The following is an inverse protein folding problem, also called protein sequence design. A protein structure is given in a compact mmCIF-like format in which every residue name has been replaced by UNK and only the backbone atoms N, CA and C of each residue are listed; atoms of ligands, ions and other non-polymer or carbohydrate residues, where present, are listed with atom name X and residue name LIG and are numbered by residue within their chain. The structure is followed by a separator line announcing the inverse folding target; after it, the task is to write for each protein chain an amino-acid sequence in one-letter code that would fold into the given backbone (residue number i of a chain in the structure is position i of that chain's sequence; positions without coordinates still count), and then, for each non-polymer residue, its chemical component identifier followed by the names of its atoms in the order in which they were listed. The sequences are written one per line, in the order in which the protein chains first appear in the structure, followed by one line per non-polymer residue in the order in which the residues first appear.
data_IF_721999502969
#
_entry.id   IF_721999502969
#
_cell.length_a   1.000
_cell.length_b   1.000
_cell.length_c   1.000
_cell.angle_alpha   90.00
_cell.angle_beta   90.00
_cell.angle_gamma   90.00
#
_symmetry.space_group_name_H-M   'P 1'
#
loop_
_entity.id
_entity.type
_entity.pdbx_description
1 polymer ?
#
# COMPACT_ATOMS: atom_id res chain seq x y z
N UNK A 1 -8.18 -1.68 -7.28
CA UNK A 1 -7.46 -1.48 -5.85
C UNK A 1 -6.36 -0.60 -5.53
N UNK A 2 -6.22 0.69 -4.40
CA UNK A 2 -5.43 0.87 -3.87
C UNK A 2 -5.23 1.40 -2.17
N UNK A 3 -3.67 1.06 -2.13
CA UNK A 3 -3.65 0.48 -0.59
C UNK A 3 -3.13 2.02 0.10
N UNK A 4 -3.53 2.14 0.97
CA UNK A 4 -3.21 3.75 1.89
C UNK A 4 -3.68 4.70 1.13
N UNK A 5 -5.20 5.04 0.30
CA UNK A 5 -5.49 5.97 -0.64
C UNK A 5 -6.80 6.53 0.83
N UNK A 6 -6.65 6.76 1.50
CA UNK A 6 -7.17 7.75 2.51
C UNK A 6 -6.47 8.94 2.93
N UNK A 7 -5.79 9.61 2.01
CA UNK A 7 -4.56 10.67 2.04
C UNK A 7 -3.97 10.54 1.15
N UNK A 8 -3.31 12.11 0.63
CA UNK A 8 -2.10 12.24 -0.23
C UNK A 8 -2.32 11.57 -1.59
N UNK A 9 -0.66 10.75 -2.06
CA UNK A 9 -0.96 10.41 -3.22
C UNK A 9 -2.06 9.82 -3.65
N UNK A 10 -2.33 8.43 -3.16
CA UNK A 10 -2.98 7.51 -3.06
C UNK A 10 -4.58 7.92 -3.31
N UNK A 11 -5.04 9.28 -2.56
CA UNK A 11 -6.17 9.79 -2.39
C UNK A 11 -5.87 10.42 -3.29
N UNK A 12 -5.43 11.11 -4.12
CA UNK A 12 -5.41 11.87 -4.78
C UNK A 12 -5.67 11.03 -6.67
N UNK A 13 -4.55 9.91 -6.34
CA UNK A 13 -4.85 8.92 -7.32
C UNK A 13 -6.28 8.36 -7.87
N UNK A 14 -7.12 8.30 -6.10
CA UNK A 14 -8.56 7.91 -6.33
C UNK A 14 -9.31 8.46 -7.01
N UNK A 15 -9.09 9.92 -6.62
CA UNK A 15 -10.09 11.18 -7.58
C UNK A 15 -9.79 10.89 -9.03
N UNK A 16 -8.47 11.01 -9.34
CA UNK A 16 -7.83 11.13 -10.99
C UNK A 16 -8.89 9.90 -11.35
N UNK A 17 -8.54 8.54 -10.87
CA UNK A 17 -9.11 7.57 -11.60
C UNK A 17 -10.81 7.58 -11.42
N UNK A 18 -11.63 7.88 -10.19
CA UNK A 18 -12.87 8.08 -10.40
C UNK A 18 -13.85 9.23 -11.75
N UNK A 19 -12.64 9.71 -11.66
CA UNK A 19 -13.19 11.36 -12.53
C UNK A 19 -13.18 10.42 -14.08
N UNK A 20 -12.69 9.86 -14.28
CA UNK A 20 -11.98 8.75 -15.86
C UNK A 20 -13.42 7.33 -15.52
N UNK A 21 -14.30 7.34 -14.88
CA UNK A 21 -14.91 6.20 -14.90
C UNK A 21 -14.44 5.26 -14.17
N UNK A 22 -13.53 5.09 -13.76
CA UNK A 22 -13.42 3.61 -12.35
C UNK A 22 -13.76 3.34 -11.35
N UNK A 23 -14.24 2.50 -10.89
CA UNK A 23 -14.33 2.12 -9.61
C UNK A 23 -12.94 1.89 -8.51
N UNK A 24 -12.76 2.34 -7.64
CA UNK A 24 -11.68 2.06 -7.03
C UNK A 24 -12.00 1.75 -5.61
N UNK A 25 -11.10 0.61 -5.38
CA UNK A 25 -11.15 -0.12 -4.01
C UNK A 25 -10.34 0.60 -3.67
N UNK A 26 -10.88 1.32 -2.50
CA UNK A 26 -9.70 2.19 -1.20
C UNK A 26 -9.39 1.39 -0.72
N UNK A 27 -8.34 0.51 -0.25
CA UNK A 27 -7.85 0.01 0.82
C UNK A 27 -7.09 0.45 2.02
N UNK A 28 -7.20 0.85 3.05
CA UNK A 28 -7.04 1.18 4.41
C UNK A 28 -7.01 0.97 5.62
N UNK A 29 -6.43 1.31 6.62
CA UNK A 29 -6.62 0.93 7.90
C UNK A 29 -7.66 1.57 8.61
N UNK A 30 -8.21 3.13 8.30
CA UNK A 30 -9.17 3.65 8.94
C UNK A 30 -10.52 3.88 8.11
N UNK A 31 -11.07 3.11 7.56
CA UNK A 31 -12.12 3.29 6.31
C UNK A 31 -13.20 4.46 6.85
N UNK A 32 -13.47 5.14 7.69
CA UNK A 32 -14.02 6.18 8.28
C UNK A 32 -13.21 7.53 7.64
N UNK A 33 -11.89 7.66 7.82
CA UNK A 33 -11.31 8.67 7.52
C UNK A 33 -11.08 8.57 5.84
N UNK A 34 -11.49 7.10 5.70
CA UNK A 34 -11.20 7.18 3.93
C UNK A 34 -12.08 7.67 2.85
N UNK A 35 -13.40 7.34 3.61
CA UNK A 35 -14.95 7.79 3.64
C UNK A 35 -15.12 9.07 3.36
N UNK A 36 -14.88 9.97 4.76
CA UNK A 36 -14.86 11.25 4.96
C UNK A 36 -13.70 11.99 3.75
N UNK A 37 -12.30 11.50 3.72
CA UNK A 37 -11.53 12.07 2.72
C UNK A 37 -12.21 12.39 1.27
N UNK A 38 -12.66 10.97 0.77
CA UNK A 38 -13.32 10.52 -0.25
C UNK A 38 -14.60 11.90 -0.77
N UNK A 39 -14.71 12.39 0.70
CA UNK A 39 -16.65 12.78 0.25
C UNK A 39 -15.96 14.49 0.25
N UNK A 40 -14.89 14.61 1.25
CA UNK A 40 -14.02 15.96 0.91
C UNK A 40 -13.82 16.80 -0.40
N UNK A 41 -13.56 15.61 -0.71
CA UNK A 41 -12.69 15.30 -2.51
C UNK A 41 -13.70 15.69 -3.45
N UNK A 42 -14.96 15.40 -2.92
CA UNK A 42 -15.92 14.76 -3.82
C UNK A 42 -15.81 14.05 -4.99
N UNK A 43 -15.29 13.17 -4.42
CA UNK A 43 -15.32 11.75 -4.71
C UNK A 43 -17.02 11.12 -4.48
N UNK A 44 -17.56 10.16 -5.48
CA UNK A 44 -18.84 10.27 -5.47
C UNK A 44 -18.43 8.60 -4.70
N UNK A 45 -19.61 8.31 -3.88
CA UNK A 45 -19.65 7.20 -3.09
C UNK A 45 -20.19 6.15 -3.95
N UNK A 46 -20.72 5.95 -5.01
CA UNK A 46 -21.13 5.27 -5.90
C UNK A 46 -19.64 4.64 -6.65
N UNK A 47 -18.89 5.46 -6.95
CA UNK A 47 -17.50 5.08 -7.38
C UNK A 47 -16.16 4.49 -6.48
N UNK A 48 -16.60 4.41 -5.35
CA UNK A 48 -15.71 3.62 -4.46
C UNK A 48 -15.97 2.83 -3.74
N UNK A 49 -15.13 1.64 -3.44
CA UNK A 49 -15.50 0.67 -2.35
C UNK A 49 -14.57 0.81 -1.40
N UNK A 50 -14.84 0.98 0.03
CA UNK A 50 -14.49 1.06 1.28
C UNK A 50 -13.76 -0.02 1.68
N UNK A 51 -12.93 -0.94 1.46
CA UNK A 51 -12.17 -1.79 2.54
C UNK A 51 -10.81 -1.53 3.37
N UNK A 52 -10.98 -3.13 5.02
CA UNK A 52 -10.20 -2.52 5.91
C UNK A 52 -8.83 -2.88 5.38
N UNK A 53 -8.12 -2.81 5.71
CA UNK A 53 -6.46 -3.35 5.77
C UNK A 53 -5.35 -2.99 6.54
N UNK A 54 -4.97 -3.30 7.29
CA UNK A 54 -3.71 -3.11 7.81
C UNK A 54 -2.47 -3.88 7.40
N UNK A 55 -1.70 -3.05 6.73
CA UNK A 55 -0.32 -4.26 6.10
C UNK A 55 0.54 -4.60 6.57
N UNK A 56 0.94 -3.54 8.26
CA UNK A 56 1.69 -4.45 9.37
C UNK A 56 0.85 -5.37 10.06
N UNK A 57 -0.62 -6.04 9.68
CA UNK A 57 -0.77 -7.21 10.28
C UNK A 57 -0.94 -8.03 8.79
N UNK A 58 -0.22 -9.68 8.78
CA UNK A 58 -0.45 -10.12 7.57
C UNK A 58 -1.93 -10.84 7.81
N UNK A 59 -2.64 -10.96 8.76
CA UNK A 59 -4.05 -11.36 8.95
C UNK A 59 -4.72 -10.56 7.92
N UNK A 60 -4.74 -9.39 8.24
CA UNK A 60 -5.93 -8.28 8.18
C UNK A 60 -5.35 -8.30 6.50
N UNK A 61 -4.17 -8.66 6.03
CA UNK A 61 -4.27 -8.40 4.34
C UNK A 61 -5.16 -9.23 4.16
N UNK A 62 -5.26 -10.78 4.77
CA UNK A 62 -5.89 -11.95 3.87
C UNK A 62 -7.62 -11.96 4.45
N UNK A 63 -7.55 -11.34 5.60
CA UNK A 63 -9.68 -10.80 5.47
C UNK A 63 -9.38 -9.70 4.11
N UNK A 64 -8.96 -8.50 4.27
CA UNK A 64 -8.93 -7.81 3.05
C UNK A 64 -9.11 -8.72 1.37
N UNK A 65 -8.24 -9.44 1.24
CA UNK A 65 -8.16 -10.42 -0.03
C UNK A 65 -9.86 -11.15 0.26
N UNK A 66 -10.45 -12.02 1.24
CA UNK A 66 -10.89 -12.45 1.40
C UNK A 66 -12.61 -11.58 0.72
N UNK A 67 -12.40 -10.53 1.81
CA UNK A 67 -13.72 -9.13 1.42
C UNK A 67 -13.77 -8.38 0.19
N UNK A 68 -12.48 -8.39 -0.57
CA UNK A 68 -12.79 -8.12 -1.89
C UNK A 68 -12.55 -8.97 -2.77
N UNK A 69 -12.59 -10.59 -2.52
CA UNK A 69 -13.04 -11.55 -3.41
C UNK A 69 -14.60 -11.76 -3.42
N UNK A 70 -15.55 -11.60 -2.66
CA UNK A 70 -16.67 -12.15 -2.08
C UNK A 70 -17.27 -10.82 -2.53
N UNK A 71 -16.72 -9.59 -2.51
CA UNK A 71 -17.57 -8.37 -3.57
C UNK A 71 -18.22 -8.59 -4.77
N UNK A 72 -17.28 -9.72 -5.83
CA UNK A 72 -17.49 -10.19 -6.96
C UNK A 72 -16.71 -8.86 -8.04
N UNK A 73 -16.15 -8.10 -7.07
CA UNK A 73 -15.48 -7.16 -8.15
C UNK A 73 -14.34 -7.73 -8.91
N UNK A 74 -14.32 -6.97 -9.91
CA UNK A 74 -12.68 -6.99 -11.31
C UNK A 74 -11.74 -6.53 -10.35
N UNK A 75 -10.37 -7.03 -10.27
CA UNK A 75 -9.17 -6.71 -10.23
C UNK A 75 -8.64 -6.02 -11.44
N UNK A 76 -8.50 -4.82 -12.47
CA UNK A 76 -8.20 -4.59 -13.48
C UNK A 76 -6.17 -3.87 -13.19
N UNK A 77 -6.39 -3.10 -11.74
CA UNK A 77 -5.06 -3.20 -11.48
C UNK A 77 -4.89 -2.93 -9.65
N UNK A 78 -3.87 -2.87 -9.53
CA UNK A 78 -3.48 -3.26 -8.07
C UNK A 78 -2.31 -2.30 -7.68
N UNK A 79 -2.84 -1.00 -6.80
CA UNK A 79 -1.85 -0.57 -6.78
C UNK A 79 -1.23 -0.11 -5.13
N UNK A 80 -0.30 -0.75 -4.82
CA UNK A 80 0.91 -0.57 -3.66
C UNK A 80 1.10 0.90 -3.32
N UNK A 81 0.27 1.72 -2.96
CA UNK A 81 0.88 2.69 -2.81
C UNK A 81 1.34 3.11 -0.55
N UNK A 82 0.33 2.23 0.06
CA UNK A 82 0.66 2.35 1.48
C UNK A 82 2.01 2.45 1.30
N UNK A 83 2.34 3.68 2.45
CA UNK A 83 3.71 3.20 3.42
C UNK A 83 3.54 3.81 4.52
N UNK A 84 4.75 3.21 5.73
CA UNK A 84 5.20 4.32 6.51
C UNK A 84 6.52 4.57 7.19
N UNK A 85 6.79 6.32 7.22
CA UNK A 85 8.16 5.96 7.66
C UNK A 85 8.33 6.81 8.67
N UNK A 86 9.23 6.16 9.85
CA UNK A 86 9.06 6.11 11.08
C UNK A 86 10.67 6.77 11.20
N UNK A 87 11.06 7.91 10.96
CA UNK A 87 12.54 8.40 11.02
C UNK A 87 12.73 8.42 12.10
N UNK A 88 11.95 8.77 13.74
CA UNK A 88 12.11 9.28 14.82
C UNK A 88 12.22 8.50 15.80
N UNK A 89 11.39 7.11 15.55
CA UNK A 89 11.32 6.31 16.60
C UNK A 89 12.22 6.08 16.91
N UNK A 90 12.94 5.69 18.32
CA UNK A 90 14.22 5.49 19.34
C UNK A 90 14.65 3.54 19.48
N UNK A 91 12.90 2.72 18.95
CA UNK A 91 13.38 1.47 19.18
C UNK A 91 12.47 1.17 17.98
N UNK A 92 12.57 -0.03 17.71
CA UNK A 92 11.59 -0.82 16.54
C UNK A 92 10.13 -0.84 17.13
N UNK A 93 8.93 -0.56 16.40
CA UNK A 93 8.36 -1.05 16.47
C UNK A 93 7.70 -2.45 15.59
N UNK A 94 7.13 -3.01 16.15
CA UNK A 94 7.03 -4.86 15.65
C UNK A 94 5.76 -4.72 15.06
N UNK A 95 5.28 -6.24 13.99
CA UNK A 95 4.04 -6.08 13.87
C UNK A 95 3.33 -6.97 14.27
N UNK A 96 2.07 -7.74 14.55
CA UNK A 96 1.84 -8.94 15.39
C UNK A 96 2.85 -9.67 15.13
N UNK A 97 3.40 -10.37 14.06
CA UNK A 97 4.12 -11.36 13.38
C UNK A 97 5.40 -10.95 13.89
N UNK A 98 5.99 -10.04 14.40
CA UNK A 98 7.04 -9.99 15.00
C UNK A 98 7.80 -9.33 14.21
N UNK A 99 7.61 -9.06 12.40
CA UNK A 99 8.66 -8.24 12.03
C UNK A 99 8.76 -6.88 12.52
N UNK A 100 9.63 -5.59 11.75
CA UNK A 100 10.37 -4.20 11.85
C UNK A 100 8.79 -3.85 11.03
N UNK A 101 8.41 -2.60 11.68
CA UNK A 101 6.61 -2.13 11.31
C UNK A 101 7.02 -1.61 9.76
N UNK A 102 7.76 -1.15 9.67
CA UNK A 102 7.66 -0.36 8.33
C UNK A 102 8.29 -1.93 7.18
N UNK A 103 9.25 -2.46 7.39
CA UNK A 103 9.51 -3.68 6.49
C UNK A 103 7.90 -4.42 6.34
N UNK A 104 7.17 -4.67 7.63
CA UNK A 104 6.36 -5.61 7.57
C UNK A 104 5.10 -4.79 6.68
N UNK A 105 4.98 -3.48 7.04
CA UNK A 105 3.99 -2.48 6.06
C UNK A 105 3.92 -2.11 4.63
N UNK A 106 5.48 -1.79 4.26
CA UNK A 106 5.76 -1.76 3.22
C UNK A 106 6.82 -2.47 2.12
N UNK A 107 6.66 -3.70 2.67
CA UNK A 107 7.23 -4.72 1.59
C UNK A 107 5.82 -6.02 1.75
N UNK A 108 6.29 -6.50 3.15
CA UNK A 108 5.37 -8.45 3.91
C UNK A 108 4.28 -7.98 3.11
N UNK A 109 3.37 -6.78 3.70
CA UNK A 109 2.17 -6.70 3.87
C UNK A 109 1.45 -6.94 2.29
N UNK A 110 2.50 -6.00 1.91
CA UNK A 110 1.88 -5.78 0.13
C UNK A 110 2.34 -6.72 -0.73
N UNK A 111 3.74 -7.49 -0.39
CA UNK A 111 4.14 -8.91 -1.00
C UNK A 111 2.64 -10.19 -0.91
N UNK A 112 2.61 -9.93 0.11
CA UNK A 112 1.17 -11.42 0.45
C UNK A 112 0.04 -11.06 -0.26
N UNK A 113 -0.23 -9.61 -0.64
CA UNK A 113 -1.36 -9.02 -1.02
C UNK A 113 -1.29 -9.30 -2.83
N UNK A 114 -0.20 -9.31 -3.20
CA UNK A 114 0.39 -9.25 -4.10
C UNK A 114 -0.22 -10.68 -5.16
N UNK A 115 0.42 -12.01 -4.05
CA UNK A 115 0.86 -13.32 -4.14
C UNK A 115 -0.74 -13.41 -4.06
N UNK A 116 -1.61 -13.13 -3.07
CA UNK A 116 -3.33 -13.58 -2.96
C UNK A 116 -4.15 -13.04 -4.15
N UNK A 117 -3.73 -11.89 -4.49
CA UNK A 117 -4.80 -11.44 -5.55
C UNK A 117 -3.70 -11.67 -7.15
N UNK A 118 -2.80 -12.28 -7.70
CA UNK A 118 -1.93 -12.45 -8.72
C UNK A 118 -3.16 -12.64 -9.82
N UNK A 119 -3.94 -13.99 -9.49
CA UNK A 119 -4.60 -14.52 -10.38
C UNK A 119 -5.43 -13.83 -10.60
N UNK A 120 -6.46 -13.21 -9.56
CA UNK A 120 -7.38 -12.49 -9.72
C UNK A 120 -6.83 -11.10 -11.13
N UNK A 121 -5.98 -10.78 -10.80
CA UNK A 121 -5.57 -9.62 -11.72
C UNK A 121 -5.29 -10.35 -13.23
N UNK A 122 -4.73 -11.58 -13.42
CA UNK A 122 -4.30 -11.73 -14.38
C UNK A 122 -5.48 -12.45 -15.27
N UNK A 123 -6.62 -12.79 -14.23
CA UNK A 123 -8.55 -13.42 -14.90
C UNK A 123 -8.95 -11.85 -15.13
N UNK A 124 -8.37 -10.82 -15.17
CA UNK A 124 -9.40 -9.27 -15.46
C UNK A 124 -9.55 -9.42 -17.18
N UNK A 125 -9.90 -9.09 -17.33
CA UNK A 125 -10.51 -8.64 -19.05
C UNK A 125 -9.84 -7.27 -19.92
N UNK A 126 -9.87 -6.59 -18.56
CA UNK A 126 -9.35 -4.97 -18.94
C UNK A 126 -7.56 -5.28 -20.18
N UNK A 127 -7.97 -4.51 -21.08
CA UNK A 127 -6.60 -4.22 -22.26
C UNK A 127 -5.24 -3.89 -21.43
N UNK A 128 -5.85 -2.96 -20.33
CA UNK A 128 -4.55 -1.88 -19.18
C UNK A 128 -4.08 -2.71 -17.90
N UNK A 129 -4.51 -4.27 -17.88
CA UNK A 129 -4.39 -4.25 -16.27
C UNK A 129 -3.02 -4.08 -15.98
N UNK A 130 -2.67 -3.41 -14.78
CA UNK A 130 -1.31 -3.08 -13.83
C UNK A 130 -1.67 -4.08 -12.40
N UNK A 131 -0.19 -4.09 -12.24
CA UNK A 131 0.08 -3.76 -10.97
C UNK A 131 1.37 -3.10 -10.73
N UNK A 132 1.10 -1.94 -10.05
CA UNK A 132 1.90 -0.69 -9.24
C UNK A 132 2.36 -0.34 -7.75
N UNK A 133 3.58 -0.69 -8.38
CA UNK A 133 4.41 -0.39 -6.67
C UNK A 133 4.96 0.57 -6.30
N UNK A 134 4.65 1.43 -5.39
CA UNK A 134 5.52 2.87 -4.92
C UNK A 134 6.90 2.14 -4.30
N UNK A 135 7.55 2.84 -5.10
CA UNK A 135 8.72 3.35 -4.28
C UNK A 135 9.69 4.22 -4.63
N UNK A 136 10.77 4.05 -3.59
CA UNK A 136 11.49 5.50 -3.35
C UNK A 136 12.89 5.62 -4.07
N UNK A 137 13.28 6.63 -4.45
CA UNK A 137 14.89 7.11 -4.69
C UNK A 137 15.57 6.86 -4.10
N UNK A 138 15.27 7.27 -2.64
CA UNK A 138 16.48 7.57 -1.88
C UNK A 138 17.41 6.28 -1.10
N UNK A 139 17.05 4.81 -2.22
CA UNK A 139 18.36 3.73 -1.77
C UNK A 139 19.06 4.19 -3.15
N UNK A 140 18.66 4.92 -4.05
CA UNK A 140 19.81 5.10 -5.32
C UNK A 140 20.48 6.83 -5.09
N UNK A 141 21.71 6.31 -4.45
CA UNK A 141 22.92 7.46 -4.40
C UNK A 141 23.49 7.90 -5.78
N UNK A 142 22.92 7.31 -6.61
CA UNK A 142 23.20 8.11 -7.82
C UNK A 142 22.56 8.77 -8.50
N UNK A 143 20.93 8.23 -8.25
CA UNK A 143 19.89 9.71 -8.94
C UNK A 143 19.91 11.08 -7.91
N UNK A 144 20.19 10.92 -6.54
CA UNK A 144 20.72 12.14 -5.71
C UNK A 144 21.70 12.79 -5.60
N UNK A 145 22.63 12.30 -6.97
CA UNK A 145 23.52 13.38 -6.88
C UNK A 145 24.55 13.42 -6.52
N UNK A 146 24.56 12.63 -5.18
CA UNK A 146 25.70 12.00 -4.34
C UNK A 146 25.42 12.85 -3.58
N UNK A 147 24.90 14.13 -3.67
CA UNK A 147 24.62 15.30 -2.17
C UNK A 147 24.43 14.63 -0.96
N UNK A 148 23.59 13.23 -0.86
CA UNK A 148 23.04 12.78 0.42
C UNK A 148 23.87 11.69 0.84
N UNK A 149 24.59 11.43 2.00
CA UNK A 149 25.25 10.13 2.03
C UNK A 149 24.04 9.07 2.62
N UNK A 150 24.09 8.19 1.22
CA UNK A 150 23.31 7.30 1.51
C UNK A 150 24.11 6.02 2.55
N UNK A 151 23.21 5.47 3.55
CA UNK A 151 23.64 4.41 4.26
C UNK A 151 23.98 3.14 3.59
N UNK A 152 24.66 2.74 3.51
CA UNK A 152 25.60 1.29 3.12
C UNK A 152 24.21 0.98 2.98
N UNK A 153 24.30 -0.41 1.85
CA UNK A 153 22.97 -1.48 1.50
C UNK A 153 22.76 -1.83 2.61
N UNK A 154 21.17 -1.91 2.99
CA UNK A 154 20.84 -2.47 4.40
C UNK A 154 21.00 -3.62 4.43
N UNK A 155 21.59 -4.31 5.22
CA UNK A 155 21.81 -5.68 5.77
C UNK A 155 20.69 -6.08 6.16
N UNK A 156 19.74 -6.91 5.18
CA UNK A 156 18.21 -7.52 5.86
C UNK A 156 18.65 -8.16 6.56
N UNK A 157 19.76 -9.41 6.49
CA UNK A 157 19.85 -10.05 7.44
C UNK A 157 19.01 -11.41 8.18
N UNK A 158 18.63 -11.35 9.06
CA UNK A 158 17.71 -12.90 9.12
C UNK A 158 16.27 -11.67 9.27
N UNK A 159 16.06 -10.46 9.08
CA UNK A 159 14.76 -9.58 9.15
C UNK A 159 14.63 -8.78 10.44
N UNK A 160 15.30 -9.80 11.41
CA UNK A 160 14.83 -9.22 12.91
C UNK A 160 15.49 -7.91 13.50
N UNK A 161 16.72 -7.32 12.69
CA UNK A 161 17.62 -6.52 13.17
C UNK A 161 17.35 -5.10 12.48
N UNK A 162 16.93 -4.35 13.44
CA UNK A 162 16.57 -2.90 13.60
C UNK A 162 18.35 -2.51 14.17
N UNK A 163 18.73 -1.68 13.19
CA UNK A 163 19.96 -1.24 13.79
C UNK A 163 19.51 0.30 13.66
N UNK A 164 19.09 0.97 15.05
CA UNK A 164 19.03 2.34 15.32
C UNK A 164 19.87 3.12 14.52
N UNK A 165 20.18 3.87 13.55
CA UNK A 165 20.66 4.67 12.97
C UNK A 165 20.37 5.19 11.56
N UNK A 166 20.15 6.77 11.89
CA UNK A 166 20.44 8.14 11.27
C UNK A 166 20.77 9.09 12.16
#
# INVERSE_FOLDING_TARGET
MITGSSSGVGLYATKALTDRGWHVVMACRDTAKARAAATELGIAQSAVTHLQVDLGDLESVRRLVDAFKSSGLPLDALVCNAAVYLPLLKAPQRSPQGYELSMATNHFGHFLLIQLLLEDLKRSNHPSRRLVILGTVTANSKELGGKIPIPAPADLGDLSGFKSGF
#
